data_IF_941666904211
#
_entry.id   IF_941666904211
#
_cell.length_a   1.000
_cell.length_b   1.000
_cell.length_c   1.000
_cell.angle_alpha   90.00
_cell.angle_beta   90.00
_cell.angle_gamma   90.00
#
_symmetry.space_group_name_H-M   'P 1'
#
loop_
_entity.id
_entity.type
_entity.pdbx_description
1 polymer ?
#
# COMPACT_ATOMS: atom_id res chain seq x y z
N UNK A 1 0.30 -30.97 17.88
CA UNK A 1 1.22 -30.70 17.43
C UNK A 1 1.64 -29.35 17.15
N UNK A 2 2.44 -28.92 18.54
CA UNK A 2 2.43 -27.44 18.87
C UNK A 2 3.84 -27.37 18.02
N UNK A 3 4.10 -26.22 16.35
CA UNK A 3 5.36 -25.91 16.03
C UNK A 3 5.81 -24.56 16.50
N UNK A 4 7.09 -25.12 17.86
CA UNK A 4 7.86 -23.89 18.17
C UNK A 4 7.83 -22.78 17.26
N UNK A 5 7.52 -22.00 17.02
CA UNK A 5 7.77 -21.41 15.68
C UNK A 5 9.09 -19.89 16.27
N UNK A 6 9.89 -20.74 15.54
CA UNK A 6 11.03 -19.76 15.88
C UNK A 6 10.71 -18.28 14.76
N UNK A 7 10.76 -17.30 15.58
CA UNK A 7 10.74 -16.32 14.90
C UNK A 7 11.40 -15.45 13.50
N UNK A 8 12.48 -15.94 14.13
CA UNK A 8 13.94 -15.87 13.08
C UNK A 8 13.81 -16.69 11.60
N UNK A 9 13.57 -18.24 11.96
CA UNK A 9 13.01 -18.56 11.12
C UNK A 9 12.21 -18.12 9.97
N UNK A 10 10.57 -17.80 10.67
CA UNK A 10 9.78 -17.00 9.70
C UNK A 10 10.08 -15.68 9.28
N UNK A 11 10.25 -14.73 9.77
CA UNK A 11 11.17 -14.07 9.26
C UNK A 11 12.35 -13.99 7.81
N UNK A 12 12.74 -15.15 7.82
CA UNK A 12 13.89 -15.42 6.98
C UNK A 12 13.10 -15.75 5.79
N UNK A 13 12.44 -16.96 5.70
CA UNK A 13 11.51 -17.34 5.14
C UNK A 13 10.55 -16.28 4.40
N UNK A 14 10.02 -15.59 5.42
CA UNK A 14 9.35 -14.25 4.57
C UNK A 14 10.22 -13.83 3.73
N UNK A 15 11.11 -13.33 4.13
CA UNK A 15 11.94 -12.34 3.20
C UNK A 15 12.61 -13.39 1.75
N UNK A 16 12.72 -14.31 2.40
CA UNK A 16 12.86 -15.32 1.09
C UNK A 16 11.82 -15.63 0.05
N UNK A 17 11.08 -15.88 0.53
CA UNK A 17 9.27 -15.81 -0.11
C UNK A 17 9.39 -14.69 -1.01
N UNK A 18 9.50 -12.96 -0.42
CA UNK A 18 9.38 -11.78 -1.24
C UNK A 18 10.29 -12.11 -1.89
N UNK A 19 11.90 -11.96 -1.43
CA UNK A 19 13.07 -11.97 -2.98
C UNK A 19 12.74 -12.86 -3.92
N UNK A 20 11.72 -14.27 -3.89
CA UNK A 20 11.61 -15.29 -4.72
C UNK A 20 10.76 -14.65 -5.74
N UNK A 21 9.71 -13.75 -4.67
CA UNK A 21 8.44 -13.30 -5.93
C UNK A 21 8.80 -11.97 -6.61
N UNK A 22 9.60 -11.39 -5.86
CA UNK A 22 9.76 -9.91 -6.89
C UNK A 22 11.28 -10.80 -7.96
N UNK A 23 11.72 -11.49 -7.85
CA UNK A 23 12.60 -11.91 -8.83
C UNK A 23 12.06 -13.07 -9.97
N UNK A 24 11.10 -13.48 -9.71
CA UNK A 24 10.60 -14.79 -10.76
C UNK A 24 9.27 -14.31 -11.02
N UNK A 25 7.95 -13.23 -10.41
CA UNK A 25 6.85 -12.96 -10.33
C UNK A 25 6.97 -11.89 -10.63
N UNK A 26 8.13 -10.93 -10.24
CA UNK A 26 8.03 -9.97 -10.71
C UNK A 26 8.61 -9.44 -12.02
N UNK A 27 9.71 -10.16 -12.87
CA UNK A 27 10.23 -10.31 -14.13
C UNK A 27 9.13 -11.27 -15.09
N UNK A 28 8.57 -12.18 -14.37
CA UNK A 28 7.03 -12.64 -15.59
C UNK A 28 6.37 -11.24 -16.10
N UNK A 29 5.64 -10.38 -14.70
CA UNK A 29 4.82 -9.56 -15.03
C UNK A 29 5.52 -8.26 -15.70
N UNK A 30 6.56 -8.04 -15.76
CA UNK A 30 7.48 -7.06 -16.43
C UNK A 30 7.62 -7.46 -18.17
N UNK A 31 7.90 -9.05 -18.37
CA UNK A 31 7.86 -9.48 -19.84
C UNK A 31 7.00 -9.52 -20.30
N UNK A 32 5.56 -10.13 -19.69
CA UNK A 32 4.42 -11.16 -19.70
C UNK A 32 3.71 -9.51 -20.66
N UNK A 33 3.38 -8.91 -19.23
CA UNK A 33 2.52 -7.64 -19.23
C UNK A 33 2.91 -6.09 -19.46
N UNK A 34 3.68 -5.78 -19.03
CA UNK A 34 4.33 -4.41 -19.09
C UNK A 34 5.52 -4.15 -20.45
N UNK A 35 5.86 -4.77 -20.60
CA UNK A 35 6.71 -4.81 -21.83
C UNK A 35 7.78 -3.36 -21.80
N UNK A 36 8.31 -3.11 -20.37
CA UNK A 36 9.08 -1.84 -20.47
C UNK A 36 10.20 -1.55 -22.05
N UNK A 37 9.55 -0.30 -22.21
CA UNK A 37 10.15 0.38 -23.62
C UNK A 37 11.45 1.10 -22.81
N UNK A 38 12.35 1.18 -23.63
CA UNK A 38 13.38 2.28 -23.26
C UNK A 38 13.55 3.86 -23.96
N UNK A 39 11.96 4.29 -23.27
CA UNK A 39 11.12 5.33 -23.40
C UNK A 39 12.08 6.50 -22.05
N UNK A 40 12.54 7.57 -22.41
CA UNK A 40 12.81 8.85 -21.51
C UNK A 40 11.01 8.74 -20.45
N UNK A 41 11.12 8.87 -19.36
CA UNK A 41 9.61 8.96 -18.46
C UNK A 41 9.38 10.25 -18.83
N UNK A 42 8.02 10.54 -18.82
CA UNK A 42 7.83 11.59 -18.77
C UNK A 42 7.65 12.89 -17.81
N UNK A 43 8.85 12.40 -17.06
CA UNK A 43 9.70 13.23 -15.96
C UNK A 43 11.00 14.05 -16.36
N UNK A 44 11.22 13.32 -17.51
CA UNK A 44 12.14 13.90 -18.21
C UNK A 44 12.13 14.96 -19.72
N UNK A 45 10.56 14.11 -20.35
CA UNK A 45 10.24 14.64 -21.56
C UNK A 45 9.30 15.80 -21.49
N UNK A 46 8.82 16.17 -20.46
CA UNK A 46 8.05 17.32 -20.14
C UNK A 46 8.65 17.82 -19.04
N UNK A 47 9.95 17.86 -18.93
CA UNK A 47 10.44 18.84 -17.78
C UNK A 47 10.19 20.36 -17.72
N UNK A 48 9.71 20.55 -16.72
CA UNK A 48 9.11 22.15 -16.19
C UNK A 48 9.53 22.37 -15.03
N UNK A 49 10.37 21.69 -14.08
CA UNK A 49 10.44 21.86 -12.60
C UNK A 49 9.51 22.12 -11.47
N UNK A 50 8.34 22.10 -12.10
CA UNK A 50 7.55 22.59 -11.41
C UNK A 50 5.97 21.05 -11.47
N UNK A 51 5.81 20.55 -12.47
CA UNK A 51 4.86 19.48 -11.74
C UNK A 51 5.68 18.31 -12.67
N UNK A 52 6.65 18.54 -13.60
CA UNK A 52 7.46 17.45 -13.64
C UNK A 52 8.68 17.62 -13.94
N UNK A 53 9.32 17.29 -12.50
CA UNK A 53 10.98 17.50 -12.47
C UNK A 53 11.73 15.92 -11.92
N UNK A 54 12.45 15.19 -12.73
CA UNK A 54 13.59 14.09 -12.31
C UNK A 54 14.03 13.89 -10.97
N UNK A 55 13.22 12.88 -10.21
CA UNK A 55 13.56 12.58 -8.75
C UNK A 55 14.63 11.52 -9.23
N UNK A 56 15.54 11.75 -7.78
CA UNK A 56 16.34 10.17 -7.79
C UNK A 56 15.96 9.40 -7.20
N UNK A 57 16.05 8.43 -7.85
CA UNK A 57 15.68 6.68 -7.20
C UNK A 57 15.79 6.28 -5.86
N UNK A 58 16.19 7.02 -5.07
CA UNK A 58 16.43 6.55 -3.85
C UNK A 58 15.06 7.22 -3.19
N UNK A 59 14.83 8.98 -3.49
CA UNK A 59 13.32 9.99 -3.10
C UNK A 59 12.46 9.13 -3.51
N UNK A 60 12.38 8.91 -4.77
CA UNK A 60 11.22 8.02 -5.09
C UNK A 60 11.21 6.77 -4.23
N UNK A 61 11.99 6.04 -4.33
CA UNK A 61 11.81 4.71 -2.83
C UNK A 61 11.33 4.89 -1.73
N UNK A 62 11.63 6.73 -1.65
CA UNK A 62 10.73 6.51 0.06
C UNK A 62 9.54 7.34 -0.54
N UNK A 63 9.28 7.64 -1.24
CA UNK A 63 7.99 8.56 -1.25
C UNK A 63 6.91 7.09 -1.37
N UNK A 64 7.00 6.12 -1.74
CA UNK A 64 6.33 4.75 -2.31
C UNK A 64 5.76 4.24 -0.84
N UNK A 65 6.67 3.61 0.21
CA UNK A 65 6.58 3.71 1.56
C UNK A 65 5.86 4.58 2.46
N UNK A 66 6.46 5.70 2.26
CA UNK A 66 5.74 6.76 2.89
C UNK A 66 3.89 6.90 2.38
N UNK A 67 3.64 7.00 1.53
CA UNK A 67 2.47 7.34 1.14
C UNK A 67 1.24 5.88 1.50
N UNK A 68 2.02 4.91 1.73
CA UNK A 68 1.39 3.93 2.87
C UNK A 68 1.54 3.37 4.08
N UNK A 69 2.61 4.06 4.55
CA UNK A 69 3.04 4.03 5.88
C UNK A 69 1.54 5.21 6.62
N UNK A 70 1.01 4.38 7.46
CA UNK A 70 -0.23 4.78 7.89
C UNK A 70 -0.83 3.78 9.47
N UNK A 71 -1.95 3.48 9.75
CA UNK A 71 -2.61 2.78 11.00
C UNK A 71 -2.88 1.11 9.98
N UNK A 72 -3.26 1.58 8.63
CA UNK A 72 -2.88 -0.16 8.20
C UNK A 72 -2.55 -1.31 8.37
N UNK A 73 -0.99 -0.59 7.84
CA UNK A 73 0.58 -2.18 8.03
C UNK A 73 0.29 -2.28 9.82
N UNK A 74 -0.66 -1.35 10.84
CA UNK A 74 -0.19 -2.34 12.08
C UNK A 74 -1.77 -3.04 12.09
N UNK A 75 -2.66 -2.33 12.08
CA UNK A 75 -4.10 -2.74 12.21
C UNK A 75 -4.69 -4.26 11.37
N UNK A 76 -4.35 -4.18 9.99
CA UNK A 76 -4.94 -5.11 9.23
C UNK A 76 -3.75 -6.57 10.19
N UNK A 77 -2.71 -6.83 9.97
CA UNK A 77 -1.95 -7.64 10.75
C UNK A 77 -2.93 -8.07 12.05
N UNK A 78 -2.90 -7.11 12.99
CA UNK A 78 -3.45 -7.21 14.11
C UNK A 78 -5.02 -8.21 14.27
N UNK A 79 -6.12 -7.63 13.47
CA UNK A 79 -6.84 -8.15 13.21
C UNK A 79 -6.98 -9.78 12.36
N UNK A 80 -6.20 -9.40 10.63
CA UNK A 80 -5.63 -10.46 10.84
C UNK A 80 -5.48 -12.31 11.65
N UNK A 81 -4.90 -11.76 12.62
CA UNK A 81 -4.09 -12.63 13.15
C UNK A 81 -5.21 -13.00 14.58
N UNK A 82 -6.13 -12.12 14.96
CA UNK A 82 -7.06 -12.51 15.96
C UNK A 82 -8.38 -13.23 14.89
N UNK A 83 -8.54 -13.39 13.69
CA UNK A 83 -9.37 -13.66 13.16
C UNK A 83 -8.97 -15.39 12.54
N UNK A 84 -7.72 -15.12 12.26
CA UNK A 84 -6.99 -16.28 11.38
C UNK A 84 -6.04 -16.55 12.17
N UNK A 85 -5.48 -16.52 13.15
CA UNK A 85 -4.18 -17.30 13.82
C UNK A 85 -3.25 -16.04 13.26
N UNK A 86 -2.00 -16.77 13.62
CA UNK A 86 -0.91 -16.19 13.59
C UNK A 86 0.09 -16.72 12.09
N UNK A 87 -0.60 -17.69 11.58
CA UNK A 87 -0.11 -18.49 10.43
C UNK A 87 -1.05 -18.13 9.29
N UNK A 88 -2.61 -17.96 9.63
CA UNK A 88 -3.28 -17.30 8.54
C UNK A 88 -2.80 -15.63 7.96
N UNK A 89 -2.34 -14.93 9.11
CA UNK A 89 -2.06 -14.09 9.03
C UNK A 89 -0.78 -13.78 8.15
N UNK A 90 0.47 -14.39 8.39
CA UNK A 90 1.43 -14.69 8.06
C UNK A 90 1.46 -15.11 6.58
N UNK A 91 0.90 -15.93 5.92
CA UNK A 91 0.32 -16.12 4.69
C UNK A 91 -0.24 -15.33 3.87
N UNK A 92 -1.21 -14.34 4.45
CA UNK A 92 -1.77 -13.20 4.29
C UNK A 92 -1.09 -12.60 3.16
N UNK A 93 -0.72 -12.00 4.14
CA UNK A 93 0.77 -10.71 4.15
C UNK A 93 1.89 -11.28 2.64
N UNK A 94 2.35 -12.43 2.70
CA UNK A 94 3.41 -13.03 2.24
C UNK A 94 2.53 -13.03 0.44
N UNK A 95 1.20 -13.87 0.67
CA UNK A 95 1.17 -14.55 -0.47
C UNK A 95 0.19 -13.15 -1.44
N UNK A 96 -0.58 -12.77 -0.34
CA UNK A 96 -0.95 -11.21 -1.15
C UNK A 96 -0.57 -10.03 -1.17
N UNK A 97 0.72 -9.51 -0.67
CA UNK A 97 2.01 -8.99 -0.57
C UNK A 97 2.45 -9.13 -1.98
N UNK A 98 2.60 -10.82 -2.54
CA UNK A 98 3.48 -10.93 -4.24
C UNK A 98 2.60 -10.84 -5.02
N UNK A 99 1.22 -11.36 -4.82
CA UNK A 99 0.25 -12.08 -5.98
C UNK A 99 -1.12 -10.30 -6.61
N UNK A 100 -0.93 -9.95 -5.19
CA UNK A 100 -1.83 -8.80 -5.62
C UNK A 100 -1.47 -7.18 -5.24
N UNK A 101 -0.66 -7.29 -4.15
CA UNK A 101 -0.40 -5.78 -3.52
C UNK A 101 0.89 -5.41 -4.24
N UNK A 102 2.01 -6.28 -4.49
CA UNK A 102 3.13 -5.34 -5.74
C UNK A 102 2.71 -5.18 -6.90
N UNK A 103 1.73 -6.22 -7.57
CA UNK A 103 1.27 -6.36 -9.03
C UNK A 103 0.25 -5.13 -9.44
N UNK A 104 -0.48 -5.09 -8.35
CA UNK A 104 -1.31 -3.80 -8.60
C UNK A 104 -0.61 -2.05 -8.46
N UNK A 105 0.32 -2.71 -7.64
CA UNK A 105 0.88 -1.41 -7.33
C UNK A 105 1.24 -1.03 -8.78
N UNK A 106 2.58 -1.86 -9.08
CA UNK A 106 3.63 -1.67 -9.97
C UNK A 106 2.88 -1.47 -11.70
N UNK A 107 1.37 -2.18 -11.61
CA UNK A 107 0.72 -1.75 -12.50
C UNK A 107 -0.05 -0.36 -12.95
N UNK A 108 -0.38 0.00 -11.82
CA UNK A 108 -1.23 1.07 -11.36
C UNK A 108 0.15 2.67 -11.83
N UNK A 109 1.31 1.86 -11.34
CA UNK A 109 2.01 3.17 -11.71
C UNK A 109 2.57 3.10 -13.23
N UNK A 110 2.51 1.85 -14.10
CA UNK A 110 3.66 1.88 -15.15
C UNK A 110 2.37 2.23 -16.00
N UNK A 111 0.67 2.11 -15.66
CA UNK A 111 -0.31 2.58 -16.65
C UNK A 111 -0.08 4.29 -16.75
N UNK A 112 0.22 4.65 -15.16
CA UNK A 112 -0.09 6.26 -15.19
C UNK A 112 1.38 7.04 -16.20
N UNK A 113 2.51 6.62 -16.04
CA UNK A 113 3.46 7.09 -16.26
C UNK A 113 3.57 6.66 -18.05
N UNK A 114 2.77 6.06 -18.67
CA UNK A 114 2.72 6.14 -19.96
C UNK A 114 1.25 7.37 -20.31
N UNK A 115 0.98 7.24 -19.48
CA UNK A 115 0.17 8.74 -19.98
C UNK A 115 0.39 9.51 -19.18
N UNK A 116 1.89 9.97 -19.09
CA UNK A 116 2.45 10.76 -18.39
C UNK A 116 2.24 11.16 -17.23
N UNK A 117 1.91 10.72 -16.16
CA UNK A 117 1.79 10.93 -14.51
C UNK A 117 0.39 11.50 -14.00
N UNK A 118 -0.72 11.17 -15.09
CA UNK A 118 -1.72 11.70 -14.75
C UNK A 118 -2.64 10.44 -13.48
N UNK A 119 -2.96 11.22 -12.93
CA UNK A 119 -4.11 10.68 -11.65
C UNK A 119 -4.86 9.27 -12.02
N UNK A 120 -4.85 8.18 -11.32
CA UNK A 120 -5.57 6.99 -11.31
C UNK A 120 -7.15 7.31 -12.44
N UNK A 121 -7.93 8.13 -11.47
CA UNK A 121 -9.08 8.49 -11.30
C UNK A 121 -9.44 8.89 -12.54
N UNK A 122 -8.34 10.36 -13.13
CA UNK A 122 -8.79 10.75 -14.51
C UNK A 122 -8.78 9.47 -15.55
N UNK A 123 -7.28 9.21 -15.10
CA UNK A 123 -6.84 8.00 -16.70
C UNK A 123 -8.02 7.41 -16.47
N UNK A 124 -8.81 6.53 -15.14
CA UNK A 124 -10.19 5.74 -15.58
C UNK A 124 -11.48 6.81 -16.18
N UNK A 125 -11.01 7.64 -16.32
CA UNK A 125 -12.12 8.58 -17.39
C UNK A 125 -12.18 8.10 -19.18
N UNK A 126 -10.60 8.38 -19.37
CA UNK A 126 -10.14 8.21 -20.99
C UNK A 126 -9.91 7.18 -20.92
N UNK A 127 -9.49 6.05 -19.83
CA UNK A 127 -9.66 4.86 -21.10
C UNK A 127 -11.21 3.68 -20.83
N UNK A 128 -12.12 4.24 -19.55
CA UNK A 128 -12.95 3.34 -19.48
C UNK A 128 -14.02 4.54 -19.77
N UNK A 129 -14.47 4.80 -18.71
CA UNK A 129 -16.05 5.53 -19.29
C UNK A 129 -16.15 6.63 -18.00
N UNK A 130 -16.77 8.24 -18.57
CA UNK A 130 -16.50 9.38 -17.87
C UNK A 130 -17.72 8.69 -16.76
N UNK A 131 -18.90 8.02 -16.36
CA UNK A 131 -18.89 7.21 -15.27
C UNK A 131 -18.58 6.74 -14.23
N UNK A 132 -17.33 5.70 -14.48
CA UNK A 132 -16.24 5.21 -14.14
C UNK A 132 -15.45 5.98 -13.53
N UNK A 133 -14.77 7.04 -14.30
CA UNK A 133 -14.28 8.05 -13.37
C UNK A 133 -14.67 8.59 -12.54
N UNK A 134 -15.90 9.37 -12.31
CA UNK A 134 -17.33 9.79 -11.38
C UNK A 134 -17.10 8.93 -9.98
N UNK A 135 -17.54 7.71 -10.31
CA UNK A 135 -17.35 7.05 -9.76
C UNK A 135 -16.37 5.91 -8.70
N UNK A 136 -15.27 6.30 -9.64
CA UNK A 136 -13.97 5.97 -9.18
C UNK A 136 -13.44 7.46 -8.15
N UNK A 137 -13.54 8.56 -8.78
CA UNK A 137 -13.26 9.62 -7.82
C UNK A 137 -13.79 9.65 -6.46
N UNK A 138 -15.10 9.34 -6.58
CA UNK A 138 -16.13 9.31 -5.44
C UNK A 138 -15.81 8.60 -4.43
N UNK A 139 -15.19 6.97 -4.67
CA UNK A 139 -14.93 6.00 -3.81
C UNK A 139 -13.79 6.69 -3.27
N UNK A 140 -12.56 7.38 -4.05
CA UNK A 140 -11.27 7.08 -3.21
C UNK A 140 -11.52 8.69 -2.57
N UNK A 141 -12.30 9.66 -3.04
CA UNK A 141 -12.73 10.65 -1.87
C UNK A 141 -13.51 10.44 -0.74
N UNK A 142 -14.50 9.61 -0.94
CA UNK A 142 -15.04 9.00 0.92
C UNK A 142 -14.00 8.17 1.69
N UNK A 143 -13.39 6.79 0.92
CA UNK A 143 -12.21 6.53 1.37
C UNK A 143 -11.61 7.22 2.11
N UNK A 144 -10.55 8.48 1.56
CA UNK A 144 -9.58 9.39 1.69
C UNK A 144 -10.82 10.24 3.31
N UNK A 145 -11.78 10.53 3.31
CA UNK A 145 -12.55 11.06 4.25
C UNK A 145 -12.37 9.87 5.65
N UNK A 146 -12.49 8.69 5.28
CA UNK A 146 -12.58 7.79 6.17
C UNK A 146 -11.13 7.30 6.95
N UNK A 147 -10.44 7.25 5.88
CA UNK A 147 -9.38 7.10 7.32
C UNK A 147 -8.29 8.11 7.81
N UNK A 148 -9.01 9.64 7.39
CA UNK A 148 -8.82 10.87 8.24
C UNK A 148 -9.82 10.98 9.65
N UNK A 149 -10.62 10.18 9.64
CA UNK A 149 -11.67 10.13 10.73
C UNK A 149 -11.04 8.82 11.34
N UNK A 150 -10.34 8.08 11.06
CA UNK A 150 -9.95 6.42 11.56
C UNK A 150 -8.60 7.06 12.53
N UNK A 151 -7.74 7.72 11.85
CA UNK A 151 -6.40 8.75 12.09
C UNK A 151 -6.73 9.13 13.26
N UNK A 152 -8.06 10.72 13.25
CA UNK A 152 -8.22 10.89 14.56
C UNK A 152 -8.65 10.45 15.63
N UNK A 153 -9.55 9.35 15.41
CA UNK A 153 -10.07 8.61 16.41
C UNK A 153 -8.94 7.82 17.17
N UNK A 154 -8.20 7.15 16.82
CA UNK A 154 -6.95 6.87 16.51
C UNK A 154 -6.06 7.10 17.67
N UNK A 155 -5.62 8.51 17.23
CA UNK A 155 -4.56 9.17 17.50
C UNK A 155 -5.40 10.01 19.18
N UNK A 156 -6.59 10.28 18.94
CA UNK A 156 -7.55 10.71 20.29
C UNK A 156 -7.14 9.90 21.17
N UNK A 157 -8.11 8.72 21.43
CA UNK A 157 -7.60 7.24 22.07
C UNK A 157 -6.23 6.78 22.69
N UNK A 158 -5.37 7.02 22.19
CA UNK A 158 -3.82 6.95 21.99
C UNK A 158 -3.13 8.33 23.28
N UNK A 159 -3.67 9.44 22.93
CA UNK A 159 -3.41 10.72 23.70
C UNK A 159 -4.58 10.44 25.89
N UNK A 160 -5.68 9.96 25.03
CA UNK A 160 -6.51 10.06 26.00
C UNK A 160 -5.64 9.10 27.22
N UNK A 161 -5.52 7.99 26.99
CA UNK A 161 -4.65 6.88 27.86
C UNK A 161 -3.68 7.57 28.61
N UNK A 162 -3.13 8.72 27.89
CA UNK A 162 -2.02 9.09 28.84
C UNK A 162 -1.86 10.06 29.67
N UNK A 163 -3.43 10.63 29.45
CA UNK A 163 -3.37 11.53 30.40
C UNK A 163 -4.21 11.20 32.00
N UNK A 164 -3.32 11.57 33.06
CA UNK A 164 -4.07 10.75 34.02
C UNK A 164 -5.22 11.78 34.86
N UNK A 165 -6.39 11.72 33.47
CA UNK A 165 -7.79 12.22 34.16
C UNK A 165 -8.39 10.35 35.16
N UNK A 166 -9.19 10.91 35.73
CA UNK A 166 -9.94 10.09 36.67
C UNK A 166 -11.21 9.57 35.46
N UNK A 167 -10.77 8.68 34.71
CA UNK A 167 -11.40 8.34 33.46
C UNK A 167 -12.17 6.86 34.02
N UNK A 168 -13.40 7.33 33.55
CA UNK A 168 -14.50 6.04 33.84
C UNK A 168 -13.94 4.92 32.61
N UNK A 169 -13.94 3.93 33.42
CA UNK A 169 -13.58 2.77 33.04
C UNK A 169 -14.44 2.37 31.66
N UNK A 170 -15.52 2.91 31.23
CA UNK A 170 -15.88 2.83 29.74
C UNK A 170 -15.48 3.44 28.51
N UNK A 171 -14.56 4.09 28.77
CA UNK A 171 -13.99 4.75 27.40
C UNK A 171 -12.91 4.22 26.76
N UNK A 172 -11.67 3.50 27.62
CA UNK A 172 -10.72 2.78 27.44
C UNK A 172 -11.01 0.94 26.96
N UNK A 173 -11.50 0.83 25.74
CA UNK A 173 -11.38 -0.57 25.54
C UNK A 173 -10.32 -1.56 25.63
N UNK A 174 -10.14 -2.12 26.73
CA UNK A 174 -9.28 -3.08 26.89
C UNK A 174 -8.78 -4.04 25.97
N UNK A 175 -8.26 -4.18 25.36
CA UNK A 175 -7.56 -5.23 24.62
C UNK A 175 -6.31 -5.92 25.02
#
# INVERSE_FOLDING_TARGET
MGVELNSAIVAIAAIFALLSGYKFYGTFIEKKIVKPEEKPTSAHELRDDFDYSPARRITLFGHHPSSIAGAGPILGPVAAAIAFGWTGCLLWIVIGGIFMGAVHDHLSLMISVRHKGVSIPDLSGEIVSPLARLLFTIFVWITLVLVIVIFGITDGHSIACRIPLPCDASVCPRY
#
